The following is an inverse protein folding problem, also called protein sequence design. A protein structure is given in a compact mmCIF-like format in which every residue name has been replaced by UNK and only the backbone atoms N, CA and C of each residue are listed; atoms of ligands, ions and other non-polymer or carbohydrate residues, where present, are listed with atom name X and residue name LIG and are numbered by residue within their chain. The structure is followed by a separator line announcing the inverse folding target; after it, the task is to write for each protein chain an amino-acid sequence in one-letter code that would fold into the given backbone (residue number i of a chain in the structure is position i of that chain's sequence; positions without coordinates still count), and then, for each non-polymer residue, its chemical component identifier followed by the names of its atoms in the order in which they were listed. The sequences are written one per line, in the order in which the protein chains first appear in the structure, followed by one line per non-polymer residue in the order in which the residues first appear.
data_IF_554070314647
#
_entry.id   IF_554070314647
#
_cell.length_a   1.000
_cell.length_b   1.000
_cell.length_c   1.000
_cell.angle_alpha   90.00
_cell.angle_beta   90.00
_cell.angle_gamma   90.00
#
_symmetry.space_group_name_H-M   'P 1'
#
loop_
_entity.id
_entity.type
_entity.pdbx_description
1 polymer ?
#
# COMPACT_ATOMS: atom_id res chain seq x y z
N UNK A 1 55.07 -11.14 3.37
CA UNK A 1 53.80 -11.25 3.82
C UNK A 1 52.49 -11.67 3.42
N UNK A 2 51.98 -12.62 3.58
CA UNK A 2 50.40 -12.99 3.32
C UNK A 2 49.54 -12.36 4.14
N UNK A 3 48.65 -12.75 3.26
CA UNK A 3 46.88 -12.09 3.95
C UNK A 3 46.09 -12.81 4.08
N UNK A 4 45.23 -12.73 5.24
CA UNK A 4 43.40 -13.42 5.15
C UNK A 4 42.92 -12.93 4.09
N UNK A 5 42.22 -13.60 3.51
CA UNK A 5 41.25 -13.19 2.17
C UNK A 5 39.99 -12.59 2.61
N UNK A 6 39.35 -12.57 3.85
CA UNK A 6 38.44 -11.72 4.29
C UNK A 6 38.73 -10.44 4.68
N UNK A 7 39.70 -10.19 5.47
CA UNK A 7 40.03 -8.79 6.30
C UNK A 7 41.51 -8.40 5.79
N UNK A 8 42.06 -9.30 5.25
CA UNK A 8 43.58 -8.38 4.83
C UNK A 8 44.52 -8.57 5.93
N UNK A 9 44.55 -9.48 7.17
CA UNK A 9 45.21 -9.46 8.14
C UNK A 9 46.53 -10.28 7.51
N UNK A 10 47.23 -9.41 8.31
CA UNK A 10 48.72 -10.50 7.72
C UNK A 10 49.20 -11.16 8.83
N UNK A 11 49.91 -12.64 8.19
CA UNK A 11 50.67 -13.06 9.01
C UNK A 11 52.10 -13.58 8.31
N UNK A 12 52.92 -14.45 9.38
CA UNK A 12 54.12 -14.71 9.57
C UNK A 12 53.82 -16.38 8.49
N UNK A 13 54.81 -16.40 7.74
CA UNK A 13 54.98 -17.99 6.98
C UNK A 13 56.43 -18.15 7.30
N UNK A 14 56.44 -20.01 6.90
CA UNK A 14 57.68 -20.83 7.53
C UNK A 14 59.12 -19.87 6.82
N UNK A 15 58.83 -19.30 5.88
CA UNK A 15 60.22 -18.83 4.63
C UNK A 15 60.28 -17.35 5.15
N UNK A 16 59.72 -16.97 6.29
CA UNK A 16 59.83 -15.43 6.76
C UNK A 16 61.09 -15.39 7.34
N UNK A 17 62.23 -14.35 7.40
CA UNK A 17 63.20 -14.70 8.00
C UNK A 17 63.42 -14.20 9.49
N UNK A 18 63.85 -14.71 10.35
CA UNK A 18 63.94 -14.95 11.85
C UNK A 18 64.41 -13.56 12.13
N UNK A 19 65.05 -12.71 11.75
CA UNK A 19 65.60 -11.32 11.58
C UNK A 19 64.32 -10.16 11.42
N UNK A 20 63.76 -10.48 10.52
CA UNK A 20 62.16 -10.00 10.56
C UNK A 20 61.01 -9.96 11.30
N UNK A 21 61.37 -10.59 12.09
CA UNK A 21 60.35 -10.97 13.34
C UNK A 21 59.54 -9.43 13.98
N UNK A 22 60.47 -8.86 14.31
CA UNK A 22 60.05 -7.61 15.30
C UNK A 22 59.26 -6.87 14.18
N UNK A 23 59.48 -6.34 13.06
CA UNK A 23 59.08 -5.74 12.29
C UNK A 23 57.59 -6.70 11.58
N UNK A 24 57.46 -7.82 10.93
CA UNK A 24 56.57 -8.67 11.27
C UNK A 24 55.28 -8.89 11.88
N UNK A 25 55.70 -9.00 13.44
CA UNK A 25 54.81 -8.60 14.49
C UNK A 25 54.22 -7.48 14.42
N UNK A 26 55.31 -6.23 14.07
CA UNK A 26 54.39 -5.47 14.17
C UNK A 26 53.21 -4.79 13.03
N UNK A 27 53.98 -4.84 11.83
CA UNK A 27 52.98 -5.11 11.06
C UNK A 27 51.53 -5.57 11.55
N UNK A 28 51.43 -7.06 11.41
CA UNK A 28 50.56 -7.78 11.93
C UNK A 28 49.90 -7.45 12.94
N UNK A 29 49.92 -6.92 14.13
CA UNK A 29 49.50 -6.01 15.01
C UNK A 29 48.93 -4.89 14.49
N UNK A 30 49.24 -4.01 13.75
CA UNK A 30 48.43 -2.91 12.97
C UNK A 30 47.79 -3.38 12.03
N UNK A 31 47.69 -4.40 11.50
CA UNK A 31 46.95 -5.01 10.64
C UNK A 31 45.31 -5.20 11.37
N UNK A 32 45.34 -6.06 12.80
CA UNK A 32 44.35 -6.09 13.23
C UNK A 32 44.00 -5.32 14.00
N UNK A 33 45.13 -4.35 14.25
CA UNK A 33 43.68 -2.78 14.74
C UNK A 33 42.96 -2.08 13.46
N UNK A 34 43.76 -1.84 12.21
CA UNK A 34 43.08 -1.56 11.15
C UNK A 34 41.84 -2.80 11.01
N UNK A 35 41.43 -3.91 11.33
CA UNK A 35 40.81 -4.92 10.79
C UNK A 35 39.39 -4.83 11.88
N UNK A 36 39.63 -4.56 13.49
CA UNK A 36 38.87 -4.07 14.59
C UNK A 36 38.53 -2.93 14.41
N UNK A 37 39.01 -1.65 13.90
CA UNK A 37 38.76 -0.19 13.42
C UNK A 37 37.56 -0.60 12.62
N UNK A 38 37.41 -1.30 11.31
CA UNK A 38 36.70 -1.34 10.21
C UNK A 38 35.52 -2.06 11.10
N UNK A 39 35.31 -3.37 11.69
CA UNK A 39 34.66 -4.11 12.50
C UNK A 39 33.85 -2.80 13.06
N UNK A 40 34.38 -2.11 13.98
CA UNK A 40 33.51 -1.09 14.93
C UNK A 40 33.27 -0.15 14.27
N UNK A 41 33.14 0.54 13.06
CA UNK A 41 32.88 1.35 12.20
C UNK A 41 31.79 0.97 11.64
N UNK A 42 31.79 -0.55 10.95
CA UNK A 42 30.02 -0.96 10.95
C UNK A 42 29.52 -1.64 11.54
N UNK A 43 29.87 -1.52 13.14
CA UNK A 43 28.97 -1.08 14.37
C UNK A 43 28.95 0.61 14.50
N UNK A 44 28.74 1.34 13.60
CA UNK A 44 28.57 2.87 13.37
C UNK A 44 26.77 2.57 13.49
N UNK A 45 26.38 3.93 14.71
CA UNK A 45 24.56 4.32 13.95
C UNK A 45 24.31 4.52 11.98
N UNK A 46 25.27 4.62 10.91
CA UNK A 46 24.93 4.77 9.83
C UNK A 46 25.28 3.09 9.56
N UNK A 47 25.70 2.18 9.77
CA UNK A 47 25.66 0.75 10.04
C UNK A 47 24.45 0.00 10.44
N UNK A 48 23.30 0.26 10.05
CA UNK A 48 21.93 0.73 10.37
C UNK A 48 21.16 -0.78 10.93
N UNK A 49 22.01 -1.78 12.01
CA UNK A 49 20.87 -2.48 12.68
C UNK A 49 19.66 -1.72 13.02
N UNK A 50 18.34 -2.37 13.41
CA UNK A 50 17.50 -1.82 13.46
C UNK A 50 17.44 -2.06 14.68
N UNK A 51 16.67 -0.77 15.59
CA UNK A 51 16.55 -0.69 16.78
C UNK A 51 15.66 -1.11 17.73
N UNK A 52 15.87 -2.07 18.23
CA UNK A 52 14.93 -3.13 19.04
C UNK A 52 14.56 -2.37 20.26
N UNK A 53 13.12 -2.65 20.73
CA UNK A 53 12.85 -1.86 21.80
C UNK A 53 11.91 -3.32 22.08
N UNK A 54 10.88 -2.92 23.40
CA UNK A 54 10.14 -3.94 23.90
C UNK A 54 8.68 -2.91 23.68
N UNK A 55 9.08 -2.16 24.28
CA UNK A 55 7.95 -0.85 23.94
C UNK A 55 8.09 0.73 22.65
N UNK A 56 6.81 0.95 23.11
CA UNK A 56 7.30 2.59 22.07
C UNK A 56 7.84 3.63 22.96
N UNK A 57 7.61 3.94 24.20
CA UNK A 57 8.53 4.40 25.19
C UNK A 57 9.91 4.04 25.02
N UNK A 58 10.24 2.65 25.60
CA UNK A 58 11.97 2.22 25.52
C UNK A 58 12.46 2.31 23.99
N UNK A 59 11.65 2.80 22.93
CA UNK A 59 11.62 3.24 21.52
C UNK A 59 12.13 4.83 21.35
N UNK A 60 11.41 5.70 21.57
CA UNK A 60 11.17 6.74 21.89
C UNK A 60 12.23 7.30 22.59
N UNK A 61 12.92 6.53 23.72
CA UNK A 61 13.79 6.75 24.85
C UNK A 61 15.31 6.47 23.84
N UNK A 62 15.12 6.34 22.92
CA UNK A 62 16.40 5.92 22.28
C UNK A 62 16.71 6.64 20.99
N UNK A 63 17.94 7.65 20.81
CA UNK A 63 17.55 8.17 19.44
C UNK A 63 18.53 7.03 18.22
N UNK A 64 18.02 7.30 16.79
CA UNK A 64 18.28 6.87 16.05
C UNK A 64 18.80 7.74 14.40
N UNK A 65 19.59 7.58 13.60
CA UNK A 65 20.00 8.39 12.53
C UNK A 65 18.98 8.10 11.95
N UNK A 66 18.49 9.69 11.11
CA UNK A 66 17.72 9.53 10.26
C UNK A 66 17.75 8.55 9.10
N UNK A 67 16.35 7.91 8.96
CA UNK A 67 16.14 7.29 8.17
C UNK A 67 16.49 5.68 8.60
N UNK A 68 17.30 5.38 9.85
CA UNK A 68 16.87 4.42 10.33
C UNK A 68 15.64 3.21 11.31
N UNK A 69 15.73 2.27 10.66
CA UNK A 69 14.29 1.12 11.53
C UNK A 69 14.67 1.32 12.95
N UNK A 70 13.44 1.09 13.53
CA UNK A 70 12.87 0.49 14.95
C UNK A 70 11.92 -0.38 14.75
N UNK A 71 12.10 -1.04 16.05
CA UNK A 71 10.85 -1.93 15.95
C UNK A 71 10.74 -2.20 17.72
N UNK A 72 9.15 -2.21 17.60
CA UNK A 72 8.50 -2.46 18.61
C UNK A 72 8.14 -3.65 18.68
N UNK A 73 8.39 -4.66 19.99
CA UNK A 73 7.77 -5.91 19.89
C UNK A 73 6.54 -6.43 20.90
N UNK A 74 6.55 -5.86 22.17
CA UNK A 74 6.03 -6.54 23.08
C UNK A 74 5.15 -5.40 24.49
N UNK A 75 4.85 -3.98 23.25
CA UNK A 75 4.12 -2.96 23.72
C UNK A 75 2.49 -3.42 23.94
N UNK A 76 1.92 -2.90 25.60
CA UNK A 76 0.49 -3.13 25.63
C UNK A 76 -0.45 -2.98 24.91
N UNK A 77 0.05 -2.21 24.27
CA UNK A 77 -0.73 -1.64 23.16
C UNK A 77 -0.30 -2.16 21.62
N UNK A 78 -1.39 -2.82 21.41
CA UNK A 78 -1.18 -3.51 20.33
C UNK A 78 -0.60 -3.00 19.34
N UNK A 79 -1.47 -1.53 18.85
CA UNK A 79 -1.09 -0.54 18.07
C UNK A 79 0.12 0.19 17.74
N UNK A 80 0.85 -0.33 18.92
CA UNK A 80 2.13 0.34 19.04
C UNK A 80 3.31 -0.62 18.41
N UNK A 81 3.08 -1.73 18.31
CA UNK A 81 4.32 -2.77 17.62
C UNK A 81 4.28 -2.34 16.71
N UNK A 82 5.40 -3.34 16.07
CA UNK A 82 5.83 -3.22 14.74
C UNK A 82 6.63 -2.13 14.06
N UNK A 83 6.56 -2.28 12.79
CA UNK A 83 8.48 -1.19 12.29
C UNK A 83 7.71 0.37 12.23
N UNK A 84 9.13 1.16 12.54
CA UNK A 84 9.14 2.75 12.81
C UNK A 84 10.32 2.96 12.34
N UNK A 85 10.72 4.17 11.70
CA UNK A 85 11.58 5.08 11.28
C UNK A 85 11.98 5.91 11.67
N UNK A 86 13.37 6.42 11.82
CA UNK A 86 13.61 7.66 12.64
C UNK A 86 13.82 8.93 11.67
N UNK A 87 13.00 9.67 11.74
CA UNK A 87 12.74 11.08 11.30
C UNK A 87 13.81 11.88 11.10
N UNK A 88 14.86 11.58 12.32
CA UNK A 88 16.22 12.94 12.34
C UNK A 88 15.66 13.85 13.73
N UNK A 89 14.06 12.92 14.67
CA UNK A 89 13.65 14.06 15.62
C UNK A 89 12.90 12.96 16.28
N UNK A 90 11.97 11.93 16.18
CA UNK A 90 11.11 10.91 16.52
C UNK A 90 10.96 9.52 15.94
N UNK A 91 10.78 8.85 16.47
CA UNK A 91 10.47 7.49 15.75
C UNK A 91 9.23 7.23 15.38
N UNK A 92 8.52 7.27 14.20
CA UNK A 92 7.67 7.45 13.35
C UNK A 92 6.81 5.61 12.64
N UNK A 93 5.64 5.87 12.99
CA UNK A 93 5.37 4.38 12.37
C UNK A 93 5.30 4.63 10.97
N UNK A 94 5.68 3.18 9.91
CA UNK A 94 6.01 3.82 9.18
C UNK A 94 4.78 2.68 8.19
N UNK A 95 3.30 2.26 9.09
CA UNK A 95 2.05 2.61 8.66
C UNK A 95 1.43 2.72 10.04
N UNK A 96 0.44 3.69 9.88
CA UNK A 96 -0.57 3.29 10.60
C UNK A 96 -1.99 3.02 10.06
N UNK A 97 -2.81 2.19 11.19
CA UNK A 97 -4.26 1.73 10.51
C UNK A 97 -5.50 3.14 9.72
N UNK A 98 -5.20 4.17 10.30
CA UNK A 98 -5.60 5.32 9.19
C UNK A 98 -4.75 5.41 8.10
N UNK A 99 -3.64 5.59 7.76
CA UNK A 99 -2.77 5.38 6.34
C UNK A 99 -3.48 4.34 5.52
N UNK A 100 -3.67 2.56 6.10
CA UNK A 100 -3.99 1.87 5.49
C UNK A 100 -5.33 2.00 5.38
N UNK A 101 -6.54 3.13 5.81
CA UNK A 101 -8.02 3.56 5.78
C UNK A 101 -7.72 4.52 4.69
N UNK A 102 -6.87 5.21 4.76
CA UNK A 102 -6.96 6.01 3.88
C UNK A 102 -6.62 5.35 2.65
N UNK A 103 -6.00 4.67 2.11
CA UNK A 103 -5.61 4.18 0.80
C UNK A 103 -6.69 3.24 0.06
N UNK A 104 -7.34 2.36 1.42
CA UNK A 104 -8.18 1.57 0.99
C UNK A 104 -9.68 2.78 0.29
N UNK A 105 -9.81 3.95 1.22
CA UNK A 105 -10.74 4.89 0.74
C UNK A 105 -10.61 5.48 -0.80
N UNK A 106 -8.88 5.82 -0.78
CA UNK A 106 -8.93 6.27 -2.07
C UNK A 106 -8.78 5.38 -3.19
N UNK A 107 -8.65 4.27 -3.26
CA UNK A 107 -8.58 3.23 -4.02
C UNK A 107 -10.27 3.12 -4.33
N UNK A 108 -11.10 3.47 -4.04
CA UNK A 108 -12.54 3.00 -3.88
C UNK A 108 -13.73 4.42 -4.21
N UNK A 109 -12.99 5.45 -4.33
CA UNK A 109 -13.80 6.79 -4.08
C UNK A 109 -13.67 7.34 -5.07
N UNK A 110 -13.36 6.84 -6.54
CA UNK A 110 -13.31 7.44 -8.06
C UNK A 110 -13.95 6.18 -8.77
N UNK A 111 -15.11 5.35 -8.25
CA UNK A 111 -16.03 4.30 -8.88
C UNK A 111 -16.85 3.54 -8.06
N UNK A 112 -17.98 3.16 -9.01
CA UNK A 112 -18.77 2.15 -7.82
C UNK A 112 -19.18 1.40 -9.31
N UNK A 113 -19.19 0.21 -9.37
CA UNK A 113 -19.65 -0.70 -10.09
C UNK A 113 -20.83 -1.96 -9.06
N UNK A 114 -22.23 -2.39 -9.75
CA UNK A 114 -22.82 -3.23 -9.19
C UNK A 114 -23.74 -3.92 -10.73
N UNK A 115 -24.50 -4.63 -10.08
CA UNK A 115 -25.61 -5.16 -10.88
C UNK A 115 -26.61 -5.00 -10.42
N UNK A 116 -27.62 -4.76 -11.37
CA UNK A 116 -29.26 -4.74 -11.24
C UNK A 116 -30.05 -5.66 -11.61
N UNK A 117 -31.06 -5.93 -10.78
CA UNK A 117 -32.46 -7.09 -11.49
C UNK A 117 -33.39 -6.00 -10.99
N UNK A 118 -34.31 -6.16 -11.62
CA UNK A 118 -35.73 -5.43 -11.37
C UNK A 118 -37.04 -5.18 -12.87
N UNK A 119 -37.63 -4.30 -12.87
CA UNK A 119 -38.45 -3.73 -13.26
C UNK A 119 -38.44 -2.05 -13.47
N UNK A 120 -38.79 -1.82 -14.87
CA UNK A 120 -39.32 -0.53 -14.72
C UNK A 120 -40.52 -0.20 -14.99
N UNK A 121 -40.90 1.18 -15.00
CA UNK A 121 -42.24 1.93 -13.62
C UNK A 121 -42.77 1.85 -15.32
N UNK A 122 -44.49 2.46 -15.27
CA UNK A 122 -45.53 2.57 -16.41
C UNK A 122 -44.22 3.57 -17.26
N UNK A 123 -43.70 4.55 -17.27
CA UNK A 123 -43.32 5.93 -17.90
C UNK A 123 -41.21 4.80 -18.38
N UNK A 124 -41.17 3.68 -17.95
CA UNK A 124 -39.83 2.75 -18.57
C UNK A 124 -39.13 3.42 -17.77
N UNK A 125 -38.93 4.02 -16.63
CA UNK A 125 -38.14 4.52 -15.20
C UNK A 125 -37.67 3.77 -14.49
N UNK A 126 -36.42 3.27 -14.04
CA UNK A 126 -35.55 2.51 -13.03
C UNK A 126 -35.09 3.76 -12.02
N UNK A 127 -34.66 3.85 -11.25
CA UNK A 127 -33.65 3.97 -10.17
C UNK A 127 -33.03 2.73 -9.47
N UNK A 128 -31.89 3.54 -9.73
CA UNK A 128 -30.83 2.21 -9.41
C UNK A 128 -29.82 2.49 -8.43
N UNK A 129 -29.88 2.30 -7.20
CA UNK A 129 -29.21 2.81 -5.84
C UNK A 129 -27.74 2.83 -6.04
N UNK A 130 -27.30 3.71 -5.01
CA UNK A 130 -25.69 3.24 -5.08
C UNK A 130 -25.64 2.33 -3.84
N UNK A 131 -24.79 1.32 -3.69
CA UNK A 131 -24.96 0.58 -2.35
C UNK A 131 -23.98 1.39 -1.35
N UNK A 132 -22.82 2.74 -1.44
CA UNK A 132 -22.29 3.43 -0.72
C UNK A 132 -22.72 4.59 -0.84
N UNK A 133 -23.08 5.45 0.15
CA UNK A 133 -23.33 6.89 0.29
C UNK A 133 -21.97 7.89 0.23
N UNK A 134 -22.86 8.35 -1.09
CA UNK A 134 -21.60 9.25 -2.06
C UNK A 134 -21.94 11.02 -0.93
N UNK A 135 -21.51 11.88 -1.75
CA UNK A 135 -21.35 13.03 -0.87
C UNK A 135 -21.67 14.09 -2.28
N UNK A 136 -21.37 13.18 -3.68
CA UNK A 136 -22.00 14.36 -4.84
C UNK A 136 -22.46 12.70 -5.96
N UNK A 137 -22.87 13.66 -6.92
CA UNK A 137 -23.26 12.34 -7.99
C UNK A 137 -21.98 12.18 -8.92
N UNK A 138 -22.21 11.49 -10.02
CA UNK A 138 -21.28 10.86 -10.46
C UNK A 138 -21.36 11.58 -12.01
N UNK A 139 -19.51 11.61 -12.31
CA UNK A 139 -19.64 12.63 -13.45
C UNK A 139 -20.28 11.77 -14.71
N UNK A 140 -20.08 10.49 -14.67
CA UNK A 140 -20.44 9.70 -15.52
C UNK A 140 -21.02 8.39 -14.99
N UNK A 141 -21.84 7.26 -16.11
CA UNK A 141 -22.42 6.12 -15.99
C UNK A 141 -22.36 5.62 -16.89
N UNK A 142 -21.32 4.07 -16.77
CA UNK A 142 -21.49 3.34 -17.55
C UNK A 142 -22.43 2.09 -17.53
N UNK A 143 -23.06 1.52 -18.40
CA UNK A 143 -24.42 0.62 -18.30
C UNK A 143 -24.32 -0.77 -19.55
N UNK A 144 -24.37 -1.67 -18.96
CA UNK A 144 -24.16 -2.77 -20.10
C UNK A 144 -25.49 -3.35 -19.80
N UNK A 145 -26.27 -3.51 -20.42
CA UNK A 145 -27.78 -4.44 -20.13
C UNK A 145 -27.46 -5.93 -20.64
N UNK A 146 -27.69 -7.12 -19.12
CA UNK A 146 -27.95 -8.12 -19.44
C UNK A 146 -29.10 -8.48 -19.99
N UNK A 147 -28.44 -10.08 -20.86
CA UNK A 147 -29.67 -10.70 -21.55
C UNK A 147 -30.36 -11.23 -20.68
N UNK A 148 -31.71 -11.39 -20.82
CA UNK A 148 -33.09 -11.40 -19.75
C UNK A 148 -33.51 -13.00 -20.46
N UNK A 149 -33.17 -13.76 -20.38
CA UNK A 149 -33.75 -15.17 -21.33
C UNK A 149 -35.20 -15.34 -21.99
N UNK A 150 -36.68 -14.71 -20.78
CA UNK A 150 -37.39 -15.24 -21.51
C UNK A 150 -38.42 -14.02 -21.73
N UNK A 151 -37.45 -12.92 -22.16
CA UNK A 151 -38.60 -11.57 -22.86
C UNK A 151 -37.89 -11.50 -24.80
N UNK A 152 -39.08 -11.68 -25.84
CA UNK A 152 -39.10 -11.91 -27.20
C UNK A 152 -38.81 -10.59 -27.95
N UNK A 153 -38.82 -9.68 -26.93
CA UNK A 153 -38.71 -7.91 -27.53
C UNK A 153 -37.71 -7.03 -26.69
N UNK A 154 -36.76 -7.05 -25.84
CA UNK A 154 -35.72 -6.58 -25.21
C UNK A 154 -34.89 -5.65 -26.13
N UNK A 155 -35.47 -5.35 -27.42
CA UNK A 155 -34.95 -4.39 -28.00
C UNK A 155 -35.26 -2.87 -27.06
N UNK A 156 -34.43 -2.29 -26.45
CA UNK A 156 -34.49 -1.22 -25.74
C UNK A 156 -33.11 -0.88 -25.75
N UNK A 157 -33.21 0.77 -25.93
CA UNK A 157 -32.40 1.28 -25.63
C UNK A 157 -32.17 1.85 -24.54
N UNK A 158 -31.29 1.68 -23.32
CA UNK A 158 -31.36 2.08 -21.61
C UNK A 158 -30.51 3.31 -21.83
N UNK A 159 -31.19 4.69 -21.43
CA UNK A 159 -30.44 6.12 -21.21
C UNK A 159 -29.94 6.34 -19.69
N UNK A 160 -28.97 6.78 -19.51
CA UNK A 160 -28.83 7.29 -18.09
C UNK A 160 -29.73 8.67 -18.44
N UNK A 161 -30.49 8.63 -17.08
CA UNK A 161 -31.63 10.13 -17.29
C UNK A 161 -30.73 11.48 -16.36
N UNK A 162 -31.05 10.73 -15.43
CA UNK A 162 -30.07 11.79 -13.85
C UNK A 162 -29.12 10.88 -13.01
N UNK A 163 -28.74 11.48 -12.75
CA UNK A 163 -27.93 11.57 -11.70
C UNK A 163 -27.66 12.13 -10.08
N UNK A 164 -27.91 11.39 -8.73
CA UNK A 164 -28.04 11.93 -8.00
C UNK A 164 -26.83 11.45 -7.03
N UNK A 165 -26.70 12.05 -6.23
CA UNK A 165 -25.43 10.88 -4.87
C UNK A 165 -25.93 10.00 -4.54
N UNK A 166 -26.96 9.40 -4.76
CA UNK A 166 -28.06 8.22 -3.72
C UNK A 166 -28.17 7.35 -4.77
N UNK A 167 -29.00 7.54 -6.04
CA UNK A 167 -29.00 6.87 -7.19
C UNK A 167 -28.57 7.25 -8.51
N UNK A 168 -29.09 6.54 -9.55
CA UNK A 168 -29.05 7.15 -10.77
C UNK A 168 -30.04 6.77 -11.15
N UNK A 169 -30.69 7.27 -12.71
CA UNK A 169 -32.02 6.44 -12.96
C UNK A 169 -31.76 6.56 -14.53
N UNK A 170 -32.23 5.70 -14.94
CA UNK A 170 -32.20 5.33 -16.53
C UNK A 170 -33.76 5.39 -16.99
N UNK A 171 -33.58 5.43 -18.21
CA UNK A 171 -35.10 5.54 -19.20
C UNK A 171 -34.96 4.41 -19.92
N UNK A 172 -35.87 3.44 -20.36
CA UNK A 172 -36.33 2.61 -21.16
C UNK A 172 -37.00 2.90 -22.63
N UNK A 173 -36.47 3.45 -23.89
CA UNK A 173 -36.74 3.65 -25.28
C UNK A 173 -36.90 2.30 -25.90
N UNK A 174 -38.13 2.13 -26.23
CA UNK A 174 -38.22 0.53 -27.23
C UNK A 174 -37.80 1.01 -28.48
N UNK A 175 -38.01 0.38 -29.65
CA UNK A 175 -37.91 0.07 -31.10
C UNK A 175 -38.43 1.36 -31.80
N UNK A 176 -39.53 1.68 -31.46
CA UNK A 176 -40.76 3.00 -31.95
C UNK A 176 -39.86 3.97 -31.46
N UNK A 177 -39.06 4.22 -30.53
CA UNK A 177 -38.87 5.50 -29.75
C UNK A 177 -39.27 6.14 -28.95
N UNK A 178 -40.84 5.59 -28.49
CA UNK A 178 -41.38 5.83 -26.95
C UNK A 178 -40.86 5.02 -25.73
N UNK A 179 -41.37 5.40 -24.60
CA UNK A 179 -41.25 5.03 -23.46
C UNK A 179 -41.79 3.66 -23.05
N UNK A 180 -40.64 2.59 -22.98
CA UNK A 180 -41.18 0.85 -22.83
C UNK A 180 -42.59 0.54 -22.28
N UNK A 181 -42.71 1.88 -20.93
CA UNK A 181 -43.94 1.17 -19.92
C UNK A 181 -42.69 0.02 -18.84
N UNK A 182 -43.53 -0.40 -18.36
CA UNK A 182 -43.16 -1.57 -17.61
C UNK A 182 -42.68 -2.85 -18.28
N UNK A 183 -41.36 -2.90 -18.12
CA UNK A 183 -40.45 -4.19 -18.35
C UNK A 183 -39.79 -4.25 -17.39
N UNK A 184 -39.33 -5.72 -17.43
CA UNK A 184 -38.49 -6.20 -17.44
C UNK A 184 -36.63 -6.03 -17.07
N UNK A 185 -35.59 -5.52 -16.21
CA UNK A 185 -34.72 -4.95 -16.80
C UNK A 185 -33.57 -5.37 -16.25
N UNK A 186 -32.41 -5.85 -16.54
CA UNK A 186 -31.41 -6.00 -15.55
C UNK A 186 -29.91 -5.90 -16.39
N UNK A 187 -29.14 -5.45 -15.18
CA UNK A 187 -28.09 -4.40 -16.25
C UNK A 187 -26.86 -4.33 -14.93
N UNK A 188 -25.46 -4.37 -15.74
CA UNK A 188 -24.13 -4.64 -14.92
C UNK A 188 -23.84 -2.65 -15.24
N UNK A 189 -23.31 -2.37 -13.91
CA UNK A 189 -23.08 -0.71 -14.52
C UNK A 189 -21.82 -0.30 -13.74
N UNK A 190 -21.37 0.89 -13.84
CA UNK A 190 -20.06 1.48 -13.59
C UNK A 190 -20.12 3.03 -13.49
N UNK A 191 -20.22 3.45 -12.49
CA UNK A 191 -20.38 4.70 -11.73
C UNK A 191 -18.77 5.43 -11.69
N UNK A 192 -18.79 6.71 -11.66
CA UNK A 192 -17.52 7.29 -11.75
C UNK A 192 -17.35 8.58 -11.43
N UNK A 193 -16.87 8.75 -10.10
CA UNK A 193 -16.96 10.21 -9.64
C UNK A 193 -15.59 10.96 -10.16
N UNK A 194 -15.55 12.43 -10.01
CA UNK A 194 -13.91 12.97 -10.55
C UNK A 194 -13.60 12.83 -9.03
N UNK A 195 -12.30 12.14 -9.66
CA UNK A 195 -11.14 12.31 -8.53
C UNK A 195 -10.97 13.97 -8.59
N UNK A 196 -10.73 14.74 -7.65
CA UNK A 196 -10.43 16.14 -7.12
C UNK A 196 -8.85 15.89 -6.68
#
# INVERSE_FOLDING_TARGET
MKTTPIYGLPYIEADDLVSSAPAQFKTMAEGIETALTEVDSRNTPAGVKPVIATTLEALAAQTGVTGQTGYVTADTTTANNGPYYYNGTAWLPYATGAMLDSLRNQLTQGYEFGHYVGSSNNNGAIAIPFERAHATAPRTILLTQSRVVDAVDLNFTPMVWSRTKDNFQIRLKNRNATWAGVQPFECSWMAIWPVG
#
